data_IF_286476229017
#
_entry.id   IF_286476229017
#
_cell.length_a   1.000
_cell.length_b   1.000
_cell.length_c   1.000
_cell.angle_alpha   90.00
_cell.angle_beta   90.00
_cell.angle_gamma   90.00
#
_symmetry.space_group_name_H-M   'P 1'
#
loop_
_entity.id
_entity.type
_entity.pdbx_description
1 polymer ?
#
# COMPACT_ATOMS: atom_id res chain seq x y z
N UNK A 1 -11.08 -63.57 18.35
CA UNK A 1 -10.67 -62.09 19.45
C UNK A 1 -11.51 -61.39 18.45
N UNK A 2 -12.51 -61.06 18.07
CA UNK A 2 -13.09 -60.37 16.67
C UNK A 2 -14.67 -59.78 17.24
N UNK A 3 -15.06 -59.78 18.39
CA UNK A 3 -16.25 -59.17 18.47
C UNK A 3 -16.73 -58.68 19.67
N UNK A 4 -15.59 -57.54 19.83
CA UNK A 4 -15.59 -56.25 21.01
C UNK A 4 -15.30 -54.94 19.96
N UNK A 5 -15.81 -55.11 19.33
CA UNK A 5 -15.90 -53.82 18.48
C UNK A 5 -16.86 -52.60 18.14
N UNK A 6 -18.14 -53.67 17.93
CA UNK A 6 -19.46 -53.38 17.33
C UNK A 6 -20.49 -52.44 18.35
N UNK A 7 -20.01 -51.93 19.77
CA UNK A 7 -21.09 -51.55 20.65
C UNK A 7 -20.74 -49.98 21.35
N UNK A 8 -18.96 -49.57 20.51
CA UNK A 8 -18.99 -47.94 20.84
C UNK A 8 -19.30 -47.17 19.92
N UNK A 9 -19.64 -47.68 19.22
CA UNK A 9 -20.23 -46.60 17.45
C UNK A 9 -21.59 -46.09 17.42
N UNK A 10 -22.29 -46.64 18.30
CA UNK A 10 -24.08 -46.37 17.82
C UNK A 10 -24.04 -44.99 19.25
N UNK A 11 -23.29 -44.05 19.96
CA UNK A 11 -24.04 -43.27 20.73
C UNK A 11 -23.17 -41.64 19.76
N UNK A 12 -22.85 -41.73 18.66
CA UNK A 12 -22.05 -40.48 17.96
C UNK A 12 -23.30 -40.43 16.13
N UNK A 13 -24.24 -40.85 16.22
CA UNK A 13 -24.59 -40.86 15.09
C UNK A 13 -26.05 -39.87 15.50
N UNK A 14 -26.15 -38.38 16.08
CA UNK A 14 -26.76 -37.49 16.41
C UNK A 14 -26.25 -36.55 16.69
N UNK A 15 -25.22 -36.00 15.90
CA UNK A 15 -24.95 -34.59 16.08
C UNK A 15 -25.45 -33.82 15.08
N UNK A 16 -26.48 -33.58 15.09
CA UNK A 16 -26.94 -32.43 14.36
C UNK A 16 -26.39 -30.78 14.39
N UNK A 17 -25.36 -31.06 13.49
CA UNK A 17 -25.06 -29.87 13.54
C UNK A 17 -25.86 -28.61 13.62
N UNK A 18 -25.74 -27.82 14.69
CA UNK A 18 -26.89 -26.49 14.74
C UNK A 18 -25.75 -25.68 14.52
N UNK A 19 -25.54 -24.51 13.37
CA UNK A 19 -24.33 -23.64 12.92
C UNK A 19 -25.07 -22.46 13.73
N UNK A 20 -25.79 -22.28 14.69
CA UNK A 20 -25.91 -21.04 15.33
C UNK A 20 -26.06 -21.19 17.34
N UNK A 21 -25.80 -22.20 17.50
CA UNK A 21 -26.07 -22.83 18.92
C UNK A 21 -24.27 -23.10 19.03
N UNK A 22 -23.76 -22.08 20.07
CA UNK A 22 -22.31 -22.81 20.76
C UNK A 22 -23.22 -23.88 21.59
N UNK A 23 -22.31 -24.43 22.03
CA UNK A 23 -22.68 -26.23 22.79
C UNK A 23 -22.99 -25.80 24.33
N UNK A 24 -22.77 -24.22 24.60
CA UNK A 24 -22.93 -23.96 25.85
C UNK A 24 -24.23 -23.52 26.27
N UNK A 25 -24.83 -22.84 24.69
CA UNK A 25 -26.82 -22.37 24.89
C UNK A 25 -27.13 -23.79 24.89
N UNK A 26 -26.79 -24.76 24.06
CA UNK A 26 -27.59 -26.36 23.88
C UNK A 26 -27.96 -26.81 25.37
N UNK A 27 -26.73 -26.76 26.53
CA UNK A 27 -26.51 -27.32 27.05
C UNK A 27 -27.29 -26.25 28.51
N UNK A 28 -27.78 -25.47 28.69
CA UNK A 28 -28.50 -24.84 29.58
C UNK A 28 -29.54 -24.39 29.01
N UNK A 29 -30.36 -24.52 27.91
CA UNK A 29 -31.34 -24.80 27.31
C UNK A 29 -32.61 -26.27 27.88
N UNK A 30 -31.40 -26.80 27.52
CA UNK A 30 -31.63 -28.45 28.42
C UNK A 30 -32.12 -28.54 29.85
N UNK A 31 -31.03 -27.40 30.82
CA UNK A 31 -31.82 -27.70 31.73
C UNK A 31 -32.87 -26.62 32.17
N UNK A 32 -32.89 -25.82 31.20
CA UNK A 32 -34.40 -24.98 31.64
C UNK A 32 -35.33 -25.74 31.58
N UNK A 33 -35.40 -26.90 29.83
CA UNK A 33 -36.53 -27.87 29.86
C UNK A 33 -36.34 -28.66 30.72
N UNK A 34 -35.57 -29.32 31.34
CA UNK A 34 -35.47 -29.94 32.68
C UNK A 34 -36.28 -29.51 33.88
N UNK A 35 -36.02 -28.43 34.10
CA UNK A 35 -36.69 -27.50 35.30
C UNK A 35 -38.25 -27.39 34.99
N UNK A 36 -38.94 -26.95 33.82
CA UNK A 36 -39.83 -26.94 34.04
C UNK A 36 -40.85 -28.54 34.06
N UNK A 37 -40.13 -29.21 33.33
CA UNK A 37 -40.58 -30.53 33.50
C UNK A 37 -40.47 -31.21 35.00
N UNK A 38 -39.89 -30.54 35.90
CA UNK A 38 -39.75 -31.37 37.22
C UNK A 38 -40.70 -30.37 38.17
N UNK A 39 -41.29 -28.93 37.71
CA UNK A 39 -42.30 -28.53 38.46
C UNK A 39 -43.57 -28.72 38.41
N UNK A 40 -43.65 -29.54 37.10
CA UNK A 40 -45.02 -29.60 36.30
C UNK A 40 -45.50 -31.08 36.06
N UNK A 41 -45.07 -32.02 36.44
CA UNK A 41 -45.20 -33.39 35.98
C UNK A 41 -46.55 -33.65 35.17
N UNK A 42 -47.36 -33.25 34.91
CA UNK A 42 -48.58 -33.07 34.42
C UNK A 42 -48.83 -32.18 33.16
N UNK A 43 -47.36 -31.31 32.81
CA UNK A 43 -47.66 -30.46 31.82
C UNK A 43 -47.51 -31.03 30.34
N UNK A 44 -48.44 -30.54 29.11
CA UNK A 44 -47.74 -31.39 27.93
C UNK A 44 -46.85 -30.67 27.74
N UNK A 45 -45.66 -31.11 26.92
CA UNK A 45 -44.04 -30.88 26.46
C UNK A 45 -45.14 -29.59 25.22
N UNK A 46 -46.39 -29.97 24.72
CA UNK A 46 -46.60 -27.83 24.01
C UNK A 46 -46.47 -27.56 25.30
N UNK A 47 -47.42 -27.39 25.95
CA UNK A 47 -46.91 -26.22 27.09
C UNK A 47 -45.98 -25.92 27.64
N UNK A 48 -44.89 -26.75 28.39
CA UNK A 48 -43.54 -26.47 28.44
C UNK A 48 -42.77 -25.61 26.66
N UNK A 49 -43.04 -26.07 26.16
CA UNK A 49 -42.10 -25.34 25.11
C UNK A 49 -42.85 -23.60 24.84
N UNK A 50 -44.06 -23.79 24.77
CA UNK A 50 -44.62 -22.21 25.31
C UNK A 50 -44.14 -21.21 25.72
N UNK A 51 -44.01 -22.11 27.30
CA UNK A 51 -43.43 -21.18 28.27
C UNK A 51 -42.13 -20.91 28.10
N UNK A 52 -41.45 -21.71 27.90
CA UNK A 52 -40.03 -21.43 27.16
C UNK A 52 -40.43 -20.48 26.41
N UNK A 53 -40.67 -20.53 25.32
CA UNK A 53 -40.68 -19.59 24.11
C UNK A 53 -40.82 -18.96 24.48
N UNK A 54 -42.00 -18.19 25.13
CA UNK A 54 -42.50 -16.66 25.92
C UNK A 54 -41.34 -16.17 26.81
N UNK A 55 -40.45 -16.91 27.54
CA UNK A 55 -39.05 -16.59 28.11
C UNK A 55 -37.91 -16.20 27.35
N UNK A 56 -38.08 -17.18 26.06
CA UNK A 56 -36.90 -17.16 25.37
C UNK A 56 -37.08 -15.72 24.14
N UNK A 57 -38.32 -15.55 23.91
CA UNK A 57 -38.20 -14.53 22.76
C UNK A 57 -38.20 -13.01 23.09
N UNK A 58 -37.55 -12.16 22.82
CA UNK A 58 -37.03 -10.75 22.84
C UNK A 58 -37.96 -9.74 22.96
N UNK A 59 -38.49 -10.34 21.69
CA UNK A 59 -40.00 -9.27 21.31
C UNK A 59 -41.15 -9.80 20.51
N UNK A 60 -42.35 -9.31 20.67
CA UNK A 60 -43.62 -9.91 20.28
C UNK A 60 -43.32 -10.76 18.62
N UNK A 61 -42.53 -10.28 17.88
CA UNK A 61 -42.53 -10.59 16.96
C UNK A 61 -41.27 -11.91 16.85
N UNK A 62 -40.33 -12.20 17.45
CA UNK A 62 -39.78 -13.26 17.44
C UNK A 62 -40.24 -14.58 18.24
N UNK A 63 -41.35 -13.80 19.28
CA UNK A 63 -42.20 -15.04 19.81
C UNK A 63 -43.26 -15.36 18.48
N UNK A 64 -43.67 -14.67 18.02
CA UNK A 64 -44.49 -15.36 16.99
C UNK A 64 -44.07 -15.65 15.77
N UNK A 65 -43.03 -15.97 15.23
CA UNK A 65 -42.26 -16.53 14.60
C UNK A 65 -41.56 -17.67 15.02
N UNK A 66 -41.44 -17.79 16.31
CA UNK A 66 -41.14 -19.05 17.12
C UNK A 66 -42.73 -20.16 17.40
N UNK A 67 -43.59 -19.46 17.56
CA UNK A 67 -45.00 -20.00 17.99
C UNK A 67 -45.53 -20.75 16.53
N UNK A 68 -45.36 -19.89 15.60
CA UNK A 68 -45.50 -20.47 14.02
C UNK A 68 -44.77 -21.88 14.08
N UNK A 69 -43.38 -22.15 14.28
CA UNK A 69 -42.41 -23.15 13.75
C UNK A 69 -43.08 -23.86 14.87
N UNK A 70 -43.29 -24.11 15.47
CA UNK A 70 -44.32 -24.94 16.44
C UNK A 70 -45.51 -25.73 16.12
N UNK A 71 -46.49 -24.64 15.29
CA UNK A 71 -47.49 -25.03 14.74
C UNK A 71 -47.08 -25.49 12.97
N UNK A 72 -46.01 -25.05 12.28
CA UNK A 72 -45.21 -25.72 11.19
C UNK A 72 -44.94 -27.28 11.58
N UNK A 73 -44.15 -27.11 12.88
CA UNK A 73 -43.64 -28.34 13.26
C UNK A 73 -44.79 -29.86 14.09
N UNK A 74 -45.87 -29.53 13.67
CA UNK A 74 -46.87 -30.35 14.12
C UNK A 74 -46.61 -31.84 13.91
N UNK A 75 -45.74 -32.65 14.25
CA UNK A 75 -45.04 -33.97 14.52
C UNK A 75 -45.47 -34.57 15.52
N UNK A 76 -46.08 -35.57 15.80
CA UNK A 76 -46.66 -36.62 16.67
C UNK A 76 -46.08 -36.37 18.02
N UNK A 77 -47.15 -35.93 18.68
CA UNK A 77 -47.04 -35.43 20.36
C UNK A 77 -46.12 -36.64 21.36
N UNK A 78 -45.83 -37.93 20.48
CA UNK A 78 -44.54 -37.99 21.13
C UNK A 78 -43.14 -37.91 21.49
N UNK A 79 -43.00 -37.54 19.98
CA UNK A 79 -41.46 -37.02 19.42
C UNK A 79 -40.77 -35.42 20.23
N UNK A 80 -42.12 -34.71 20.71
CA UNK A 80 -42.05 -33.20 21.24
C UNK A 80 -41.24 -33.56 22.77
N UNK A 81 -41.59 -34.54 23.54
CA UNK A 81 -40.88 -34.59 24.95
C UNK A 81 -39.33 -35.00 24.75
N UNK A 82 -38.69 -34.93 24.00
CA UNK A 82 -37.37 -34.96 24.02
C UNK A 82 -36.28 -33.31 23.21
N UNK A 83 -35.45 -33.18 24.42
CA UNK A 83 -34.77 -31.76 24.29
C UNK A 83 -34.51 -31.02 22.99
N UNK A 84 -33.90 -32.54 21.80
CA UNK A 84 -33.17 -32.84 20.53
C UNK A 84 -34.94 -31.98 19.67
N UNK A 85 -36.19 -32.23 19.91
CA UNK A 85 -37.16 -32.07 19.13
C UNK A 85 -36.93 -30.35 19.43
N UNK A 86 -37.60 -30.02 20.71
CA UNK A 86 -38.01 -28.38 20.76
C UNK A 86 -36.64 -27.54 20.62
N UNK A 87 -35.27 -28.16 20.19
CA UNK A 87 -34.51 -26.89 19.60
C UNK A 87 -34.32 -26.92 18.23
N UNK A 88 -34.64 -28.28 17.78
CA UNK A 88 -34.58 -27.85 15.89
C UNK A 88 -35.87 -26.70 15.64
N UNK A 89 -36.90 -27.02 16.58
CA UNK A 89 -38.41 -26.11 16.41
C UNK A 89 -37.99 -24.53 16.31
N UNK A 90 -36.76 -24.18 17.58
CA UNK A 90 -36.50 -23.25 18.16
C UNK A 90 -35.58 -23.03 17.07
N UNK A 91 -34.98 -23.80 16.49
CA UNK A 91 -34.03 -23.06 15.16
C UNK A 91 -34.80 -22.66 13.71
N UNK A 92 -35.80 -23.47 13.33
CA UNK A 92 -36.49 -23.25 12.47
C UNK A 92 -37.59 -22.05 12.82
N UNK A 93 -37.96 -21.60 13.87
CA UNK A 93 -38.72 -20.45 14.48
C UNK A 93 -37.82 -19.15 14.18
N UNK A 94 -36.19 -19.24 14.66
CA UNK A 94 -35.20 -18.20 14.49
C UNK A 94 -35.12 -17.82 13.32
N UNK A 95 -34.56 -19.14 12.18
CA UNK A 95 -34.07 -19.31 10.86
C UNK A 95 -35.02 -18.34 9.93
N UNK A 96 -36.81 -18.60 10.22
CA UNK A 96 -37.88 -17.62 9.95
C UNK A 96 -37.64 -15.98 10.75
N UNK A 97 -37.55 -15.94 11.31
CA UNK A 97 -37.10 -14.42 12.10
C UNK A 97 -35.98 -13.64 11.43
N UNK A 98 -34.98 -14.22 11.42
CA UNK A 98 -33.56 -14.11 10.53
C UNK A 98 -33.83 -13.38 8.93
N UNK A 99 -35.29 -14.53 8.41
CA UNK A 99 -34.73 -14.30 7.06
C UNK A 99 -36.50 -13.15 7.27
N UNK A 100 -37.10 -12.54 7.83
CA UNK A 100 -38.00 -11.81 8.07
C UNK A 100 -37.56 -10.03 8.55
N UNK A 101 -36.42 -10.44 9.35
CA UNK A 101 -35.82 -9.15 10.23
C UNK A 101 -34.36 -8.84 9.38
N UNK A 102 -33.93 -7.14 8.99
CA UNK A 102 -33.07 -7.31 8.92
C UNK A 102 -31.75 -6.49 9.88
N UNK A 103 -31.78 -7.60 10.13
CA UNK A 103 -29.26 -7.83 10.70
C UNK A 103 -30.12 -7.26 12.53
N UNK A 104 -30.60 -8.65 12.83
CA UNK A 104 -30.55 -8.82 14.46
C UNK A 104 -28.99 -8.69 14.99
N UNK A 105 -27.95 -8.18 15.28
CA UNK A 105 -26.74 -8.80 15.62
C UNK A 105 -26.60 -9.84 16.96
N UNK A 106 -25.59 -10.65 16.58
CA UNK A 106 -25.70 -12.13 17.07
C UNK A 106 -25.14 -11.78 18.69
N UNK A 107 -24.45 -10.54 18.98
CA UNK A 107 -24.31 -9.54 20.37
C UNK A 107 -25.33 -10.01 21.23
N UNK A 108 -26.97 -9.22 20.52
CA UNK A 108 -28.07 -9.28 21.59
C UNK A 108 -28.45 -10.85 21.89
N UNK A 109 -27.81 -11.56 20.68
CA UNK A 109 -28.16 -13.09 21.13
C UNK A 109 -27.30 -13.54 22.28
N UNK A 110 -26.49 -13.80 22.81
CA UNK A 110 -25.30 -14.21 23.99
C UNK A 110 -26.32 -13.17 25.20
N UNK A 111 -26.50 -11.84 25.28
CA UNK A 111 -26.60 -10.99 26.21
C UNK A 111 -28.18 -11.39 26.89
N UNK A 112 -29.35 -11.70 25.83
CA UNK A 112 -30.55 -12.35 26.48
C UNK A 112 -30.55 -13.39 27.02
N UNK A 113 -29.57 -14.20 26.16
CA UNK A 113 -29.34 -15.82 27.26
C UNK A 113 -28.65 -16.03 28.43
N UNK A 114 -27.84 -14.78 28.74
CA UNK A 114 -27.49 -14.45 29.64
C UNK A 114 -28.14 -14.06 30.80
N UNK A 115 -28.88 -13.46 30.56
CA UNK A 115 -30.12 -13.12 31.85
C UNK A 115 -31.24 -13.67 31.39
N UNK A 116 -31.47 -14.56 30.62
CA UNK A 116 -32.54 -15.71 31.31
C UNK A 116 -31.62 -16.65 31.53
N UNK A 117 -30.61 -17.29 31.83
CA UNK A 117 -29.83 -18.39 32.42
C UNK A 117 -30.00 -17.75 34.00
N UNK A 118 -29.66 -15.81 34.44
CA UNK A 118 -29.22 -15.50 35.29
C UNK A 118 -30.72 -15.50 36.60
N UNK A 119 -32.03 -14.99 35.56
CA UNK A 119 -33.18 -15.53 35.94
C UNK A 119 -33.40 -16.85 36.34
N UNK A 120 -33.50 -17.78 35.70
CA UNK A 120 -33.52 -19.06 36.32
C UNK A 120 -32.73 -19.25 37.37
N UNK A 121 -31.37 -19.43 37.50
CA UNK A 121 -30.56 -19.56 38.96
C UNK A 121 -31.11 -18.26 39.60
N UNK A 122 -31.63 -17.25 39.78
CA UNK A 122 -32.10 -16.76 41.25
C UNK A 122 -33.42 -17.36 41.40
N UNK A 123 -34.46 -18.15 40.61
CA UNK A 123 -35.59 -18.61 40.67
C UNK A 123 -35.32 -20.31 41.34
N UNK A 124 -34.78 -20.77 41.15
CA UNK A 124 -33.73 -22.10 41.56
C UNK A 124 -33.56 -21.49 42.86
N UNK A 125 -32.74 -20.70 43.35
CA UNK A 125 -32.40 -20.18 44.60
C UNK A 125 -33.40 -19.88 45.73
N UNK A 126 -34.06 -18.97 45.00
CA UNK A 126 -35.56 -18.57 46.18
C UNK A 126 -36.77 -20.02 46.38
N UNK A 127 -36.82 -21.19 45.41
CA UNK A 127 -37.57 -21.96 45.54
C UNK A 127 -36.87 -23.00 46.02
N UNK A 128 -35.60 -22.92 47.09
CA UNK A 128 -34.24 -24.00 47.35
C UNK A 128 -34.06 -25.28 46.91
N UNK A 129 -34.17 -25.45 45.05
CA UNK A 129 -33.08 -26.00 44.49
C UNK A 129 -31.57 -25.69 44.30
N UNK A 130 -31.25 -25.73 45.21
CA UNK A 130 -29.70 -25.47 45.16
C UNK A 130 -28.79 -25.98 44.13
N UNK A 131 -29.16 -27.69 43.72
CA UNK A 131 -28.27 -28.18 43.04
C UNK A 131 -28.47 -27.68 41.27
N UNK A 132 -29.65 -27.23 41.44
CA UNK A 132 -30.02 -26.89 39.56
C UNK A 132 -29.40 -25.08 40.03
N UNK A 133 -29.53 -24.50 40.90
CA UNK A 133 -28.71 -23.36 41.08
C UNK A 133 -27.34 -23.24 40.37
N UNK A 134 -26.91 -24.31 41.55
CA UNK A 134 -25.32 -24.34 41.11
C UNK A 134 -25.05 -24.91 39.52
N UNK A 135 -25.74 -25.66 39.19
CA UNK A 135 -25.53 -25.85 37.42
C UNK A 135 -26.11 -24.58 36.99
N UNK A 136 -26.83 -23.72 36.88
CA UNK A 136 -27.21 -22.57 36.35
C UNK A 136 -26.17 -21.25 36.56
N UNK A 137 -25.47 -21.61 37.55
CA UNK A 137 -24.24 -20.37 37.75
C UNK A 137 -23.04 -20.82 36.71
N UNK A 138 -23.05 -22.63 37.12
CA UNK A 138 -21.94 -22.81 35.66
C UNK A 138 -21.95 -22.19 34.91
N UNK A 139 -23.28 -22.73 34.05
CA UNK A 139 -23.74 -22.44 32.86
C UNK A 139 -23.32 -21.14 32.61
N UNK A 140 -23.91 -20.09 33.30
CA UNK A 140 -23.63 -18.32 33.20
C UNK A 140 -22.08 -18.34 33.30
N UNK A 141 -21.40 -18.88 33.91
CA UNK A 141 -19.81 -18.93 34.11
C UNK A 141 -18.87 -18.73 32.96
N UNK A 142 -19.49 -19.99 32.43
CA UNK A 142 -19.26 -20.16 31.09
C UNK A 142 -19.34 -19.50 29.76
N UNK A 143 -21.17 -18.94 30.19
CA UNK A 143 -21.23 -17.98 29.11
C UNK A 143 -21.03 -17.00 28.83
N UNK A 144 -20.69 -15.79 29.95
CA UNK A 144 -20.06 -15.10 30.39
C UNK A 144 -18.35 -15.01 29.69
N UNK A 145 -17.85 -16.06 29.91
CA UNK A 145 -16.41 -16.19 29.58
C UNK A 145 -16.63 -16.43 27.67
N UNK A 146 -17.07 -17.35 27.69
CA UNK A 146 -17.16 -17.14 26.10
C UNK A 146 -17.57 -16.05 25.08
N UNK A 147 -18.33 -15.07 25.84
CA UNK A 147 -18.64 -13.75 24.80
C UNK A 147 -17.44 -12.95 25.59
N UNK A 148 -16.80 -12.99 27.01
CA UNK A 148 -15.74 -12.03 26.74
C UNK A 148 -14.69 -12.60 25.68
N UNK A 149 -14.64 -13.61 25.36
CA UNK A 149 -13.52 -14.28 24.66
C UNK A 149 -13.65 -13.78 23.09
N UNK A 150 -15.07 -14.07 22.67
CA UNK A 150 -15.71 -13.21 21.32
C UNK A 150 -15.79 -12.25 21.18
N UNK A 151 -15.94 -10.96 22.15
CA UNK A 151 -15.50 -9.75 22.20
C UNK A 151 -14.04 -9.47 21.98
N UNK A 152 -13.41 -10.09 22.23
CA UNK A 152 -11.79 -9.84 22.47
C UNK A 152 -11.36 -9.94 20.70
N UNK A 153 -11.35 -11.32 20.51
CA UNK A 153 -11.11 -11.68 19.17
C UNK A 153 -11.69 -11.22 18.18
N UNK A 154 -12.98 -10.81 18.17
CA UNK A 154 -13.40 -9.69 17.40
C UNK A 154 -12.70 -8.59 16.92
N UNK A 155 -12.25 -7.80 18.48
CA UNK A 155 -11.74 -6.49 18.20
C UNK A 155 -10.14 -7.19 17.90
N UNK A 156 -9.48 -8.27 18.08
CA UNK A 156 -8.22 -8.49 17.71
C UNK A 156 -8.52 -8.89 16.30
N UNK A 157 -9.13 -9.02 15.43
CA UNK A 157 -9.40 -9.26 13.96
C UNK A 157 -9.35 -7.98 13.44
N UNK A 158 -10.65 -7.21 14.36
CA UNK A 158 -10.55 -5.67 13.69
C UNK A 158 -8.90 -5.05 13.80
N UNK A 159 -8.49 -4.97 14.62
CA UNK A 159 -7.37 -4.23 14.82
C UNK A 159 -6.32 -5.06 13.80
N UNK A 160 -6.08 -6.30 13.55
CA UNK A 160 -5.49 -6.64 12.35
C UNK A 160 -5.17 -6.83 11.08
N UNK A 161 -6.95 -6.60 10.84
CA UNK A 161 -7.42 -5.70 9.76
C UNK A 161 -6.55 -4.75 9.42
N UNK A 162 -7.00 -3.11 10.13
CA UNK A 162 -6.54 -1.94 10.57
C UNK A 162 -5.31 -2.01 9.94
N UNK A 163 -4.71 -2.94 10.81
CA UNK A 163 -3.06 -3.00 10.88
C UNK A 163 -2.66 -2.99 9.48
N UNK A 164 -3.43 -4.07 8.67
CA UNK A 164 -3.55 -4.51 7.34
C UNK A 164 -3.04 -3.71 6.07
N UNK A 165 -4.57 -3.10 6.79
CA UNK A 165 -4.71 -1.44 5.70
C UNK A 165 -4.18 -0.45 6.27
N UNK A 166 -3.53 -0.31 6.89
CA UNK A 166 -2.49 1.04 7.53
C UNK A 166 -1.14 0.75 6.35
N UNK A 167 -0.62 -0.81 7.13
CA UNK A 167 0.84 -1.15 6.03
C UNK A 167 0.15 -1.01 4.71
N UNK A 168 -0.74 -1.53 3.95
CA UNK A 168 -1.42 -1.35 2.69
C UNK A 168 -1.25 -0.04 2.18
N UNK A 169 -1.32 1.10 2.73
CA UNK A 169 -1.61 2.36 2.69
C UNK A 169 -0.34 2.95 2.35
N UNK A 170 0.65 2.76 3.52
CA UNK A 170 2.37 3.00 3.40
C UNK A 170 3.20 2.32 2.23
N UNK A 171 2.79 1.25 1.91
CA UNK A 171 3.33 0.61 1.08
C UNK A 171 2.94 1.51 -0.07
N UNK A 172 1.32 1.67 -0.82
CA UNK A 172 0.94 2.33 -1.91
C UNK A 172 1.99 3.82 -1.84
N UNK A 173 1.83 4.57 -0.67
CA UNK A 173 2.36 5.90 -0.69
C UNK A 173 4.02 5.73 -1.15
N UNK A 174 4.73 4.55 -0.72
CA UNK A 174 5.66 4.72 -1.11
C UNK A 174 5.92 4.76 -2.64
N UNK A 175 5.35 3.37 -3.14
CA UNK A 175 5.24 3.47 -4.52
C UNK A 175 5.12 4.82 -5.23
N UNK A 176 3.58 5.26 -4.95
CA UNK A 176 3.72 6.68 -5.27
C UNK A 176 5.23 7.79 -5.27
N UNK A 177 4.97 7.61 -4.25
CA UNK A 177 6.25 8.40 -4.07
C UNK A 177 7.67 8.27 -5.21
N UNK A 178 7.81 6.82 -4.73
CA UNK A 178 9.10 6.49 -6.66
C UNK A 178 9.13 6.74 -7.36
N UNK A 179 7.13 6.61 -8.00
CA UNK A 179 7.00 6.80 -8.79
C UNK A 179 7.28 8.08 -9.49
N UNK A 180 6.49 9.25 -8.72
CA UNK A 180 6.77 10.29 -8.96
C UNK A 180 8.41 10.92 -9.19
N UNK A 181 9.21 10.81 -8.09
CA UNK A 181 10.77 10.76 -8.21
C UNK A 181 11.46 10.26 -9.36
N UNK A 182 11.12 9.27 -9.72
CA UNK A 182 11.18 8.37 -11.16
C UNK A 182 11.45 8.97 -12.26
N UNK A 183 10.02 9.62 -12.51
CA UNK A 183 9.54 10.45 -13.65
C UNK A 183 10.33 11.60 -13.41
N UNK A 184 10.28 12.26 -12.25
CA UNK A 184 11.05 13.71 -12.14
C UNK A 184 12.67 13.45 -12.24
N UNK A 185 13.09 12.75 -12.18
CA UNK A 185 15.02 12.42 -12.33
C UNK A 185 14.36 12.27 -13.92
N UNK A 186 13.84 11.13 -14.14
CA UNK A 186 13.52 11.16 -16.04
C UNK A 186 13.58 12.11 -16.41
N UNK A 187 12.63 13.53 -16.63
CA UNK A 187 12.73 14.67 -17.41
C UNK A 187 13.61 15.20 -16.58
N UNK A 188 14.27 15.32 -15.73
CA UNK A 188 15.92 15.77 -15.99
C UNK A 188 17.03 15.64 -16.25
N UNK A 189 17.49 14.08 -16.44
CA UNK A 189 17.89 13.79 -17.46
C UNK A 189 17.89 13.81 -18.78
N UNK A 190 16.28 13.82 -19.01
CA UNK A 190 16.33 14.31 -20.54
C UNK A 190 16.52 15.91 -20.89
N UNK A 191 16.11 16.76 -20.27
CA UNK A 191 16.61 18.25 -20.40
C UNK A 191 17.83 18.52 -20.48
N UNK A 192 19.09 17.82 -19.55
CA UNK A 192 20.12 17.70 -19.07
C UNK A 192 20.66 17.03 -20.46
N UNK A 193 20.76 15.82 -21.46
CA UNK A 193 21.12 15.70 -22.16
C UNK A 193 20.46 16.84 -23.74
N UNK A 194 19.19 16.85 -23.36
CA UNK A 194 18.50 18.01 -24.61
C UNK A 194 19.85 19.33 -24.28
N UNK A 195 20.43 20.00 -23.34
CA UNK A 195 20.89 21.03 -23.09
C UNK A 195 22.76 20.67 -23.30
N UNK A 196 23.03 19.46 -23.44
CA UNK A 196 24.36 19.02 -23.85
C UNK A 196 24.33 19.06 -25.43
N UNK A 197 22.71 18.89 -25.79
CA UNK A 197 22.99 18.52 -27.49
C UNK A 197 23.30 20.15 -28.64
N UNK A 198 22.43 20.76 -27.18
CA UNK A 198 22.16 22.17 -28.09
C UNK A 198 23.53 22.71 -27.94
N UNK A 199 24.28 22.94 -26.66
CA UNK A 199 25.72 23.39 -26.64
C UNK A 199 26.84 22.89 -27.60
N UNK A 200 26.80 21.34 -28.10
CA UNK A 200 27.81 20.50 -28.84
C UNK A 200 27.27 21.11 -29.96
N UNK A 201 26.20 21.47 -30.31
CA UNK A 201 25.44 21.96 -31.91
C UNK A 201 26.03 23.06 -32.17
N UNK A 202 25.90 24.03 -30.55
CA UNK A 202 26.38 25.68 -31.13
C UNK A 202 27.94 26.08 -31.35
N UNK A 203 28.95 25.00 -30.41
CA UNK A 203 30.13 24.73 -30.88
C UNK A 203 30.39 24.40 -32.18
N UNK A 204 30.22 23.75 -33.03
CA UNK A 204 30.05 22.69 -34.11
C UNK A 204 29.65 23.98 -34.88
N UNK A 205 28.40 25.23 -35.22
CA UNK A 205 28.19 26.14 -36.00
C UNK A 205 29.57 26.81 -35.72
N UNK A 206 29.63 27.22 -34.50
CA UNK A 206 30.98 28.01 -34.33
C UNK A 206 32.30 27.97 -34.93
N UNK A 207 32.54 26.46 -34.82
CA UNK A 207 33.92 25.97 -35.76
C UNK A 207 33.40 26.49 -37.25
N UNK A 208 32.50 25.20 -37.20
CA UNK A 208 31.91 25.72 -38.76
C UNK A 208 31.99 27.30 -39.35
N UNK A 209 31.11 28.07 -38.91
CA UNK A 209 31.70 30.05 -39.32
C UNK A 209 33.03 30.43 -39.40
N UNK A 210 33.91 29.96 -37.94
CA UNK A 210 35.37 30.00 -38.10
C UNK A 210 35.90 30.09 -39.00
N UNK A 211 35.93 28.68 -40.13
CA UNK A 211 36.75 28.20 -41.06
C UNK A 211 35.91 28.46 -42.14
N UNK A 212 34.92 29.25 -42.58
CA UNK A 212 34.19 30.03 -43.37
C UNK A 212 35.05 30.93 -43.49
N UNK A 213 35.11 31.82 -42.16
CA UNK A 213 35.75 32.82 -42.36
C UNK A 213 37.36 33.41 -42.59
N UNK A 214 37.66 32.31 -42.22
CA UNK A 214 39.39 31.84 -42.51
C UNK A 214 39.52 31.80 -44.15
N UNK A 215 38.22 31.11 -44.59
CA UNK A 215 39.00 30.86 -46.00
C UNK A 215 38.15 32.24 -46.79
N UNK A 216 37.33 32.75 -46.30
CA UNK A 216 36.76 34.08 -46.92
C UNK A 216 38.01 34.91 -46.62
N UNK A 217 38.63 35.03 -45.57
CA UNK A 217 40.05 35.77 -45.25
C UNK A 217 41.12 35.64 -46.04
N UNK A 218 41.44 34.74 -46.74
CA UNK A 218 42.69 33.71 -47.43
C UNK A 218 42.16 34.21 -48.85
N UNK A 219 41.10 33.86 -48.88
CA UNK A 219 40.76 34.71 -50.61
C UNK A 219 40.53 35.50 -50.94
N UNK A 220 40.29 36.97 -49.74
CA UNK A 220 40.43 38.04 -49.90
C UNK A 220 41.81 38.90 -49.50
N UNK A 221 43.02 38.15 -48.62
CA UNK A 221 43.81 39.18 -48.25
C UNK A 221 44.90 38.36 -49.34
N UNK A 222 44.95 39.67 -50.90
CA UNK A 222 46.80 39.12 -51.28
C UNK A 222 47.90 39.53 -50.66
N UNK A 223 48.47 38.55 -50.71
CA UNK A 223 49.95 38.20 -50.30
C UNK A 223 50.51 39.99 -50.83
N UNK A 224 51.28 40.36 -49.68
CA UNK A 224 51.91 41.94 -49.94
C UNK A 224 53.32 41.06 -50.25
N UNK A 225 54.07 41.52 -51.34
CA UNK A 225 55.41 40.74 -51.75
C UNK A 225 56.42 41.84 -51.16
N UNK A 226 57.07 41.40 -50.88
CA UNK A 226 58.49 42.08 -50.61
C UNK A 226 58.98 43.24 -51.49
N UNK A 227 59.53 44.56 -51.27
CA UNK A 227 60.30 45.40 -52.02
C UNK A 227 61.07 45.08 -53.13
N UNK A 228 62.02 43.96 -52.69
CA UNK A 228 62.89 43.19 -53.31
C UNK A 228 62.32 42.32 -54.31
N UNK A 229 61.69 41.77 -53.89
CA UNK A 229 60.52 40.86 -55.18
C UNK A 229 60.03 41.89 -55.97
N UNK A 230 59.40 42.85 -55.41
CA UNK A 230 58.82 44.14 -56.67
C UNK A 230 59.73 44.34 -57.45
N UNK A 231 61.13 45.39 -56.89
CA UNK A 231 62.41 45.50 -57.47
C UNK A 231 62.88 44.41 -58.53
N UNK A 232 63.13 43.16 -58.17
CA UNK A 232 63.36 41.66 -59.71
C UNK A 232 62.60 41.57 -60.43
N UNK A 233 61.15 41.88 -59.77
CA UNK A 233 60.38 41.86 -61.28
C UNK A 233 60.27 43.40 -62.28
N UNK A 234 60.64 44.59 -61.56
CA UNK A 234 60.53 45.47 -62.12
C UNK A 234 61.75 45.23 -62.89
N UNK A 235 63.21 44.76 -62.52
CA UNK A 235 64.44 44.64 -63.39
C UNK A 235 63.97 43.64 -64.51
N UNK A 236 63.22 42.51 -64.31
CA UNK A 236 62.80 41.63 -65.19
C UNK A 236 62.65 41.95 -66.35
N UNK A 237 61.22 42.89 -66.39
CA UNK A 237 60.52 43.62 -67.30
C UNK A 237 61.34 44.59 -68.16
N UNK A 238 62.19 45.62 -67.46
CA UNK A 238 63.16 46.65 -67.77
C UNK A 238 64.06 45.82 -69.12
N UNK A 239 64.78 44.78 -68.52
CA UNK A 239 65.58 43.56 -69.40
C UNK A 239 64.98 43.14 -70.13
N UNK A 240 63.48 42.53 -70.25
CA UNK A 240 62.87 41.98 -71.82
C UNK A 240 62.76 43.39 -72.44
N UNK A 241 62.50 44.58 -72.14
CA UNK A 241 62.26 45.51 -72.77
C UNK A 241 63.26 46.04 -73.85
N UNK A 242 64.31 45.54 -72.84
CA UNK A 242 65.58 46.20 -73.54
C UNK A 242 66.13 44.75 -74.59
N UNK A 243 64.90 44.00 -74.89
CA UNK A 243 65.78 42.60 -75.51
C UNK A 243 66.77 41.75 -74.76
N UNK A 244 67.26 42.03 -74.03
CA UNK A 244 68.34 41.27 -73.06
C UNK A 244 67.63 39.91 -72.08
N UNK A 245 67.49 39.35 -73.28
CA UNK A 245 66.31 38.02 -73.17
C UNK A 245 67.75 36.80 -72.04
N UNK A 246 68.53 36.44 -71.99
CA UNK A 246 69.59 36.25 -71.26
C UNK A 246 69.44 36.69 -69.74
N UNK A 247 69.34 37.38 -69.87
CA UNK A 247 69.37 38.62 -68.36
C UNK A 247 68.20 38.36 -67.68
N UNK A 248 67.14 38.80 -68.46
CA UNK A 248 65.73 38.59 -68.17
C UNK A 248 65.52 37.09 -67.63
N UNK A 249 66.30 36.35 -68.42
CA UNK A 249 65.49 34.85 -67.67
C UNK A 249 66.72 34.34 -66.60
N UNK A 250 67.83 34.86 -66.44
CA UNK A 250 68.28 35.00 -65.16
C UNK A 250 67.60 35.14 -63.90
N UNK A 251 67.39 36.45 -63.76
CA UNK A 251 66.60 38.00 -63.18
C UNK A 251 64.44 37.27 -62.90
N UNK A 252 64.34 36.04 -63.42
CA UNK A 252 63.15 35.87 -63.57
C UNK A 252 63.43 34.11 -62.51
N UNK A 253 64.55 33.86 -63.15
CA UNK A 253 64.84 32.28 -62.14
C UNK A 253 64.85 32.86 -60.57
N UNK A 254 65.54 34.03 -60.41
CA UNK A 254 65.90 34.49 -59.62
C UNK A 254 64.44 35.00 -58.39
N UNK A 255 63.42 35.54 -59.36
CA UNK A 255 62.46 36.38 -58.66
C UNK A 255 61.28 35.25 -58.51
N UNK A 256 61.49 33.98 -59.08
CA UNK A 256 60.49 33.01 -58.70
C UNK A 256 60.52 32.41 -57.98
N UNK A 257 62.29 32.02 -57.86
CA UNK A 257 62.36 31.21 -56.58
C UNK A 257 62.21 32.07 -54.86
N UNK A 258 62.27 33.19 -55.19
CA UNK A 258 61.91 34.12 -53.91
C UNK A 258 60.63 34.64 -54.08
N UNK A 259 59.89 34.18 -54.95
CA UNK A 259 58.35 34.67 -54.74
C UNK A 259 57.75 33.41 -54.18
N UNK A 260 58.50 31.96 -54.70
CA UNK A 260 57.75 30.66 -53.63
C UNK A 260 57.98 30.53 -52.32
N UNK A 261 59.70 31.04 -52.42
CA UNK A 261 59.80 31.71 -50.73
C UNK A 261 58.71 32.47 -49.96
N UNK A 262 59.02 33.50 -50.11
CA UNK A 262 57.79 34.60 -49.68
C UNK A 262 56.37 33.70 -49.81
N UNK A 263 55.98 33.44 -50.85
CA UNK A 263 54.68 32.47 -50.51
C UNK A 263 54.21 31.64 -49.78
N UNK A 264 55.30 30.52 -49.63
CA UNK A 264 55.38 29.11 -48.21
C UNK A 264 55.53 30.20 -46.95
N UNK A 265 56.35 31.15 -46.80
CA UNK A 265 56.40 31.88 -45.77
C UNK A 265 55.41 32.53 -45.12
N UNK A 266 54.51 33.11 -46.17
CA UNK A 266 53.21 33.91 -45.69
C UNK A 266 52.05 32.87 -45.18
N UNK A 267 52.06 31.91 -46.13
CA UNK A 267 50.79 30.45 -46.09
C UNK A 267 51.31 29.65 -44.62
N UNK A 268 52.75 29.54 -44.08
CA UNK A 268 53.38 28.92 -42.84
C UNK A 268 52.55 29.83 -41.98
N UNK A 269 52.87 31.48 -41.63
CA UNK A 269 52.10 32.24 -40.83
C UNK A 269 50.83 32.19 -40.86
N UNK A 270 50.05 32.39 -41.69
CA UNK A 270 48.89 32.67 -41.84
C UNK A 270 47.82 30.98 -41.53
N UNK A 271 48.82 29.91 -41.48
CA UNK A 271 48.07 28.89 -41.31
C UNK A 271 48.43 28.43 -39.48
N UNK A 272 49.76 28.88 -39.45
CA UNK A 272 49.96 28.78 -37.98
C UNK A 272 49.18 29.73 -37.14
N UNK A 273 48.71 30.95 -37.99
CA UNK A 273 47.72 32.25 -37.07
C UNK A 273 46.10 31.05 -36.94
N UNK A 274 46.04 30.58 -38.11
CA UNK A 274 44.55 30.10 -37.89
C UNK A 274 44.34 28.33 -37.00
N UNK A 275 45.58 27.83 -36.83
CA UNK A 275 45.54 26.76 -36.01
C UNK A 275 45.37 27.38 -35.01
N UNK A 276 46.23 28.20 -34.37
CA UNK A 276 45.54 28.87 -33.28
C UNK A 276 44.46 29.43 -32.69
N UNK A 277 43.77 29.59 -33.60
CA UNK A 277 42.29 30.21 -33.41
C UNK A 277 41.72 29.37 -33.57
N UNK A 278 42.18 28.69 -33.89
CA UNK A 278 40.58 26.92 -34.25
C UNK A 278 41.37 26.59 -32.77
N UNK A 279 42.40 26.15 -32.11
CA UNK A 279 42.72 25.54 -31.47
C UNK A 279 42.09 26.58 -29.70
N UNK A 280 42.47 27.72 -29.92
CA UNK A 280 41.72 28.69 -28.92
C UNK A 280 40.14 28.29 -28.79
N UNK A 281 39.68 28.20 -29.50
CA UNK A 281 37.94 28.32 -29.59
C UNK A 281 38.00 26.51 -29.14
N UNK A 282 38.67 26.19 -29.83
CA UNK A 282 37.91 23.97 -29.41
C UNK A 282 38.42 24.26 -27.79
N UNK A 283 39.32 24.32 -27.42
CA UNK A 283 39.75 25.04 -25.76
C UNK A 283 38.41 25.83 -24.77
N UNK A 284 37.82 26.67 -25.57
CA UNK A 284 36.76 26.96 -24.76
C UNK A 284 35.74 26.19 -24.79
N UNK A 285 35.61 26.18 -26.09
CA UNK A 285 34.23 24.77 -25.90
C UNK A 285 34.71 23.57 -25.22
N UNK A 286 35.60 22.90 -25.15
CA UNK A 286 36.01 21.97 -24.21
C UNK A 286 36.13 22.45 -22.67
N UNK A 287 36.38 23.71 -22.02
CA UNK A 287 35.93 24.10 -21.18
C UNK A 287 34.61 24.77 -20.31
N UNK A 288 33.88 25.26 -21.31
CA UNK A 288 32.62 25.27 -21.33
C UNK A 288 31.82 24.21 -21.37
N UNK A 289 31.78 22.99 -21.69
CA UNK A 289 31.44 21.83 -21.93
C UNK A 289 31.74 21.19 -20.59
N UNK A 290 33.24 20.71 -19.94
CA UNK A 290 33.34 20.63 -18.90
C UNK A 290 32.79 21.13 -17.80
N UNK A 291 32.38 22.61 -17.51
CA UNK A 291 31.70 23.51 -16.65
C UNK A 291 30.38 22.83 -16.72
N UNK A 292 29.64 22.65 -17.88
CA UNK A 292 28.23 22.32 -18.09
C UNK A 292 28.04 21.04 -17.38
N UNK A 293 29.10 19.74 -17.69
CA UNK A 293 28.83 18.90 -17.33
C UNK A 293 29.18 18.71 -15.75
N UNK A 294 30.11 19.22 -14.82
CA UNK A 294 30.45 19.54 -13.41
C UNK A 294 28.98 20.09 -13.16
N UNK A 295 28.47 21.08 -13.61
CA UNK A 295 26.92 21.66 -13.00
C UNK A 295 25.82 20.50 -13.07
N UNK A 296 26.14 19.85 -14.16
CA UNK A 296 24.38 19.01 -14.10
C UNK A 296 24.69 17.32 -13.24
N UNK A 297 26.25 17.07 -12.95
CA UNK A 297 26.74 16.75 -11.83
C UNK A 297 26.40 16.67 -10.09
N UNK A 298 27.08 17.82 -10.39
CA UNK A 298 26.68 18.82 -9.54
C UNK A 298 24.71 17.79 -8.58
N UNK A 299 24.17 18.75 -9.69
CA UNK A 299 22.87 18.92 -9.55
C UNK A 299 21.90 17.57 -9.35
N UNK A 300 22.38 16.84 -10.00
CA UNK A 300 22.18 15.16 -10.29
C UNK A 300 22.67 15.02 -8.57
N UNK A 301 23.65 15.14 -7.69
CA UNK A 301 24.03 14.43 -6.25
C UNK A 301 23.19 15.66 -5.36
N UNK A 302 22.47 16.61 -5.58
CA UNK A 302 21.99 17.22 -4.86
C UNK A 302 20.31 16.72 -5.11
N UNK A 303 19.84 16.44 -6.14
CA UNK A 303 18.66 15.86 -6.65
C UNK A 303 18.66 14.27 -5.48
N UNK A 304 19.96 13.69 -5.74
CA UNK A 304 19.97 12.42 -5.10
C UNK A 304 19.31 12.30 -3.45
N UNK A 305 20.65 13.38 -3.23
CA UNK A 305 20.29 13.89 -1.59
C UNK A 305 18.77 14.02 -1.15
N UNK A 306 18.20 15.47 -1.50
CA UNK A 306 16.54 15.82 -1.77
C UNK A 306 16.06 14.38 -1.46
N UNK A 307 16.07 13.62 -2.89
CA UNK A 307 15.24 12.37 -2.51
C UNK A 307 15.59 11.28 -1.22
N UNK A 308 16.59 11.48 -0.86
CA UNK A 308 17.25 10.64 0.49
C UNK A 308 16.46 11.50 1.82
N UNK A 309 16.70 12.60 1.55
CA UNK A 309 16.12 13.05 2.95
C UNK A 309 14.42 13.15 2.96
N UNK A 310 14.04 12.88 1.66
CA UNK A 310 12.17 13.24 1.47
C UNK A 310 11.48 11.54 1.74
N UNK A 311 12.38 10.52 1.25
CA UNK A 311 12.21 8.93 1.97
C UNK A 311 12.27 9.02 3.12
N UNK A 312 13.11 9.86 3.60
CA UNK A 312 14.01 9.76 5.53
C UNK A 312 12.18 10.12 6.22
N UNK A 313 11.90 11.67 5.51
CA UNK A 313 10.96 11.97 5.85
C UNK A 313 9.64 10.97 6.02
N UNK A 314 9.52 10.93 4.94
CA UNK A 314 8.11 9.97 4.63
C UNK A 314 8.27 8.44 5.73
N UNK A 315 9.72 8.15 5.69
CA UNK A 315 9.10 6.60 6.58
C UNK A 315 9.23 7.00 8.30
N UNK A 316 9.56 8.60 8.77
CA UNK A 316 9.47 8.57 9.89
C UNK A 316 8.05 9.10 10.53
N UNK A 317 7.21 9.70 9.00
CA UNK A 317 5.54 10.21 9.16
C UNK A 317 4.86 8.99 9.17
N UNK A 318 5.14 8.42 8.57
CA UNK A 318 4.61 6.31 8.36
C UNK A 318 4.75 6.19 9.99
N UNK A 319 6.04 5.78 10.59
CA UNK A 319 6.84 5.64 11.69
C UNK A 319 5.77 5.90 13.20
N UNK A 320 5.75 7.25 12.95
CA UNK A 320 4.77 8.52 13.90
C UNK A 320 2.90 7.97 13.64
N UNK A 321 2.67 7.43 12.28
CA UNK A 321 1.55 7.32 12.41
C UNK A 321 1.20 6.07 12.71
N UNK A 322 1.77 4.80 12.79
CA UNK A 322 1.91 3.65 13.15
C UNK A 322 1.77 3.53 14.79
N UNK A 323 2.93 4.52 14.73
CA UNK A 323 2.49 5.23 16.73
C UNK A 323 1.58 5.25 17.53
N UNK A 324 0.87 6.20 16.70
CA UNK A 324 -0.70 6.96 17.19
C UNK A 324 -1.27 5.75 16.81
N UNK A 325 -1.53 5.17 15.79
CA UNK A 325 -2.35 4.42 15.56
C UNK A 325 -2.09 2.73 16.51
N UNK A 326 -1.15 2.48 17.34
CA UNK A 326 -0.49 1.68 18.25
C UNK A 326 -0.86 2.04 19.35
N UNK A 327 -1.19 3.28 19.97
CA UNK A 327 -1.55 4.06 20.98
C UNK A 327 -3.05 3.87 20.94
N UNK A 328 -3.92 4.22 20.06
CA UNK A 328 -5.31 4.27 19.80
C UNK A 328 -5.81 2.83 20.34
N UNK A 329 -4.99 1.54 19.54
CA UNK A 329 -5.61 0.59 19.96
C UNK A 329 -5.53 0.00 20.99
N UNK A 330 -4.26 -0.14 21.81
CA UNK A 330 -4.30 0.33 22.79
C UNK A 330 -5.17 0.71 24.51
N UNK A 331 -5.20 1.87 23.82
CA UNK A 331 -6.78 2.58 24.83
C UNK A 331 -7.67 1.88 24.45
N UNK A 332 -8.19 1.44 22.79
CA UNK A 332 -9.09 0.54 22.75
C UNK A 332 -9.51 -0.68 23.50
N UNK A 333 -8.12 -1.58 23.73
CA UNK A 333 -8.07 -2.34 24.80
C UNK A 333 -8.44 -2.41 25.91
N UNK A 334 -7.72 -1.34 26.72
CA UNK A 334 -7.93 -1.22 27.76
C UNK A 334 -9.54 -0.38 28.22
N UNK A 335 -10.17 0.11 27.34
CA UNK A 335 -11.71 0.40 27.15
C UNK A 335 -12.36 -0.61 27.34
N UNK A 336 -11.89 -1.80 26.50
CA UNK A 336 -13.20 -2.82 26.40
C UNK A 336 -13.17 -3.83 27.47
N UNK A 337 -11.26 -4.09 28.18
CA UNK A 337 -11.55 -4.66 29.13
C UNK A 337 -12.40 -3.96 30.21
N UNK A 338 -12.36 -2.37 30.24
CA UNK A 338 -13.16 -1.89 31.79
C UNK A 338 -14.56 -1.99 31.46
N UNK A 339 -15.03 -1.99 29.98
CA UNK A 339 -16.40 -2.01 29.68
C UNK A 339 -16.81 -3.33 30.26
N UNK A 340 -16.18 -4.39 29.53
CA UNK A 340 -16.56 -6.17 30.23
C UNK A 340 -16.53 -5.84 31.70
N UNK A 341 -15.62 -5.56 32.39
CA UNK A 341 -15.47 -5.21 34.04
C UNK A 341 -17.21 -4.45 34.33
N UNK A 342 -17.36 -3.63 33.74
CA UNK A 342 -18.43 -2.82 34.15
C UNK A 342 -19.68 -3.81 33.93
N UNK A 343 -19.91 -4.08 32.62
CA UNK A 343 -21.18 -4.39 32.31
C UNK A 343 -21.14 -5.97 33.23
N UNK A 344 -20.40 -6.79 34.08
CA UNK A 344 -20.22 -7.56 34.41
C UNK A 344 -20.82 -7.20 36.13
N UNK A 345 -20.29 -5.76 36.34
CA UNK A 345 -20.99 -5.38 37.66
C UNK A 345 -22.44 -4.86 37.44
N UNK A 346 -22.69 -4.32 36.42
CA UNK A 346 -24.06 -4.06 36.28
C UNK A 346 -24.82 -5.04 36.39
N UNK A 347 -24.59 -6.24 35.69
CA UNK A 347 -25.58 -7.58 35.57
C UNK A 347 -25.72 -7.72 37.22
N UNK A 348 -24.82 -7.34 38.30
CA UNK A 348 -24.77 -8.17 39.68
C UNK A 348 -25.96 -6.85 40.48
N UNK A 349 -25.75 -6.04 40.14
CA UNK A 349 -26.29 -4.36 40.59
C UNK A 349 -27.69 -4.30 40.52
N UNK A 350 -28.11 -4.80 39.03
CA UNK A 350 -29.55 -4.43 38.23
C UNK A 350 -30.49 -5.44 38.94
N UNK A 351 -30.36 -6.21 39.46
CA UNK A 351 -31.22 -6.97 40.45
C UNK A 351 -31.43 -6.85 42.18
N UNK A 352 -31.34 -6.06 42.50
CA UNK A 352 -31.68 -5.39 44.12
C UNK A 352 -33.26 -5.42 43.73
#
# INVERSE_FOLDING_TARGET
>A
MAEFRHLKQNERSSSTYHPHWNELLFRALRSIFNYYREVDEDASASVICLAIIHDLGRNHHERSCMIRAIEDCQVSVSETSKPASFLSIIDHGRALFKAEAKECGNDDMTYHFLRLVHSYHRKCSKEGKYLLAQEFMEHELRLRKDEEDRQVEQVKSKHSHDRQQLAMAHTRQAEEFQQSWDAFLKDFEAKSLELINEMSKTHHQQLLSLKQSNTESASTTQAKWSKELIGHRKRQSLMSDQQRYEEAHQTKIISDALEEKERSDHNSITNTAILKREANLTQKHQTEMSVLLKRIEIKRRELQKQRDNEIARLIQRNKNIQASFDSKHMAECLKLASNIEQHVKQLLANDV
#
